data_IF_543244755986
#
_entry.id   IF_543244755986
#
_cell.length_a   1.000
_cell.length_b   1.000
_cell.length_c   1.000
_cell.angle_alpha   90.00
_cell.angle_beta   90.00
_cell.angle_gamma   90.00
#
_symmetry.space_group_name_H-M   'P 1'
#
loop_
_entity.id
_entity.type
_entity.pdbx_description
1 polymer ?
#
# COMPACT_ATOMS: atom_id res chain seq x y z
N UNK A 1 43.92 38.90 -15.61
CA UNK A 1 43.99 39.42 -14.19
C UNK A 1 41.95 38.80 -14.22
N UNK A 2 41.81 39.53 -14.47
CA UNK A 2 40.04 39.74 -14.04
C UNK A 2 39.36 38.25 -14.58
N UNK A 3 39.30 37.43 -15.63
CA UNK A 3 39.34 36.58 -15.87
C UNK A 3 39.46 35.16 -15.25
N UNK A 4 40.94 35.58 -14.38
CA UNK A 4 41.12 34.13 -13.57
C UNK A 4 40.56 34.65 -11.91
N UNK A 5 40.54 36.17 -11.55
CA UNK A 5 39.80 36.10 -10.71
C UNK A 5 38.10 35.48 -10.36
N UNK A 6 37.44 36.03 -11.92
CA UNK A 6 36.63 35.55 -11.90
C UNK A 6 36.04 34.16 -11.61
N UNK A 7 36.68 33.32 -12.23
CA UNK A 7 37.11 31.81 -12.36
C UNK A 7 37.52 30.99 -10.89
N UNK A 8 38.63 31.80 -9.54
CA UNK A 8 38.01 31.65 -8.41
C UNK A 8 37.01 31.80 -7.44
N UNK A 9 36.47 32.96 -7.91
CA UNK A 9 35.17 33.30 -7.23
C UNK A 9 34.12 31.92 -7.22
N UNK A 10 34.35 31.98 -8.78
CA UNK A 10 33.13 30.45 -8.96
C UNK A 10 33.56 29.51 -8.02
N UNK A 11 34.35 28.84 -8.31
CA UNK A 11 34.84 27.55 -7.15
C UNK A 11 34.80 27.79 -6.50
N UNK A 12 35.04 29.52 -5.44
CA UNK A 12 34.88 29.56 -3.89
C UNK A 12 33.32 28.98 -3.81
N UNK A 13 32.48 29.81 -4.24
CA UNK A 13 31.14 29.79 -4.38
C UNK A 13 30.51 28.25 -4.69
N UNK A 14 31.06 27.66 -5.38
CA UNK A 14 30.69 25.88 -5.73
C UNK A 14 31.54 25.05 -4.77
N UNK A 15 32.62 25.24 -3.53
CA UNK A 15 32.74 24.67 -2.35
C UNK A 15 32.04 24.79 -1.46
N UNK A 16 31.49 26.53 -1.35
CA UNK A 16 30.13 26.51 -0.36
C UNK A 16 29.14 26.22 -0.36
N UNK A 17 29.08 26.10 -1.45
CA UNK A 17 27.38 25.69 -1.65
C UNK A 17 27.53 24.01 -1.55
N UNK A 18 28.65 23.46 -1.70
CA UNK A 18 28.81 21.66 -1.80
C UNK A 18 28.75 21.65 -0.49
N UNK A 19 29.35 22.29 0.43
CA UNK A 19 29.24 22.42 2.12
C UNK A 19 28.08 22.38 2.82
N UNK A 20 27.50 23.83 2.43
CA UNK A 20 26.17 24.18 2.70
C UNK A 20 25.33 22.92 2.47
N UNK A 21 25.28 21.72 1.46
CA UNK A 21 24.51 21.06 1.34
C UNK A 21 24.59 20.18 1.85
N UNK A 22 26.07 19.42 2.02
CA UNK A 22 26.74 18.00 2.79
C UNK A 22 26.02 18.38 4.06
N UNK A 23 26.29 19.83 4.90
CA UNK A 23 26.03 19.71 6.15
C UNK A 23 24.07 19.81 6.59
N UNK A 24 23.23 20.70 5.06
CA UNK A 24 22.40 20.00 5.64
C UNK A 24 21.56 19.11 5.41
N UNK A 25 22.41 17.99 4.76
CA UNK A 25 21.98 16.58 4.21
C UNK A 25 22.54 15.59 5.86
N UNK A 26 23.65 16.13 6.43
CA UNK A 26 23.91 16.08 7.87
C UNK A 26 23.25 15.85 8.81
N UNK A 27 22.35 17.47 9.07
CA UNK A 27 21.05 17.64 9.84
C UNK A 27 19.92 16.97 9.66
N UNK A 28 19.83 16.81 8.76
CA UNK A 28 18.34 15.77 7.91
C UNK A 28 19.04 14.47 8.57
N UNK A 29 19.54 13.94 8.24
CA UNK A 29 20.06 12.62 8.77
C UNK A 29 20.06 12.15 10.17
N UNK A 30 20.85 12.94 10.76
CA UNK A 30 20.77 13.56 12.33
C UNK A 30 19.27 13.62 12.96
N UNK A 31 18.31 14.63 12.09
CA UNK A 31 17.17 14.95 12.77
C UNK A 31 16.33 13.08 12.29
N UNK A 32 16.26 12.71 11.54
CA UNK A 32 15.61 11.28 11.18
C UNK A 32 15.54 10.24 12.50
N UNK A 33 17.37 10.29 12.76
CA UNK A 33 17.52 9.60 13.51
C UNK A 33 17.24 9.59 14.96
N UNK A 34 16.83 10.97 15.26
CA UNK A 34 16.51 11.23 17.00
C UNK A 34 15.16 10.69 16.54
N UNK A 35 13.71 11.00 15.51
CA UNK A 35 12.65 10.79 15.55
C UNK A 35 12.37 9.40 15.47
N UNK A 36 13.55 8.41 14.94
CA UNK A 36 13.61 7.08 15.30
C UNK A 36 13.90 6.50 15.94
N UNK A 37 14.98 7.14 17.10
CA UNK A 37 15.09 6.73 18.49
C UNK A 37 13.36 6.89 19.18
N UNK A 38 13.20 8.39 19.37
CA UNK A 38 11.98 8.78 19.85
C UNK A 38 11.05 7.74 19.37
N UNK A 39 10.38 7.15 18.38
CA UNK A 39 9.27 6.42 18.26
C UNK A 39 9.96 4.76 18.76
N UNK A 40 11.17 4.75 18.35
CA UNK A 40 11.40 3.32 19.41
C UNK A 40 11.01 3.36 20.72
N UNK A 41 11.37 4.70 21.40
CA UNK A 41 11.12 4.45 22.84
C UNK A 41 9.79 4.51 23.42
N UNK A 42 8.82 5.51 22.62
CA UNK A 42 7.58 5.77 22.82
C UNK A 42 6.67 3.83 22.47
N UNK A 43 7.28 3.43 21.97
CA UNK A 43 6.66 1.93 21.55
C UNK A 43 7.11 0.52 21.64
N UNK A 44 7.94 1.13 22.40
CA UNK A 44 9.17 0.20 23.35
C UNK A 44 7.76 -0.71 24.27
N UNK A 45 8.05 -2.11 24.11
CA UNK A 45 7.12 -3.22 24.26
C UNK A 45 5.79 -3.17 23.75
N UNK A 46 5.17 -2.43 22.47
CA UNK A 46 4.61 -2.97 21.67
C UNK A 46 4.84 -4.39 20.77
N UNK A 47 3.90 -5.33 20.68
CA UNK A 47 4.19 -6.20 19.30
C UNK A 47 2.93 -5.35 18.49
N UNK A 48 3.51 -5.47 17.40
CA UNK A 48 2.63 -4.75 16.40
C UNK A 48 2.49 -6.03 15.49
N UNK A 49 2.71 -7.31 15.80
CA UNK A 49 3.16 -8.74 14.46
C UNK A 49 3.91 -8.68 13.09
N UNK A 50 3.27 -9.54 12.21
CA UNK A 50 3.95 -9.56 11.43
C UNK A 50 2.79 -8.63 10.17
N UNK A 51 3.54 -8.40 9.29
CA UNK A 51 2.95 -7.39 8.49
C UNK A 51 3.13 -7.99 6.36
N UNK A 52 2.29 -8.80 6.15
CA UNK A 52 1.73 -8.95 4.79
C UNK A 52 1.54 -8.37 4.06
N UNK A 53 1.46 -8.69 2.33
CA UNK A 53 0.90 -7.73 1.85
C UNK A 53 0.51 -8.69 0.41
N UNK A 54 -1.10 -9.09 -0.25
CA UNK A 54 -1.56 -9.08 -1.15
C UNK A 54 -1.54 -7.38 -2.37
N UNK A 55 -0.24 -7.44 -3.50
CA UNK A 55 -0.41 -6.48 -4.09
C UNK A 55 -0.94 -7.03 -5.63
N UNK A 56 -1.73 -6.36 -6.35
CA UNK A 56 -2.34 -7.16 -7.65
C UNK A 56 -2.19 -6.31 -8.50
N UNK A 57 -1.64 -6.42 -9.51
CA UNK A 57 -1.78 -5.17 -10.69
C UNK A 57 -2.27 -5.67 -11.87
N UNK A 58 -3.30 -5.30 -13.14
CA UNK A 58 -4.22 -5.68 -14.03
C UNK A 58 -3.70 -5.55 -15.05
N UNK A 59 -2.92 -5.31 -16.25
CA UNK A 59 -2.73 -4.52 -17.34
C UNK A 59 -3.33 -5.11 -18.73
N UNK A 60 -3.22 -6.68 -18.88
CA UNK A 60 -3.52 -7.42 -20.12
C UNK A 60 -4.84 -8.31 -20.06
N UNK A 61 -6.04 -7.13 -19.78
CA UNK A 61 -6.97 -7.76 -19.84
C UNK A 61 -7.51 -8.72 -21.13
N UNK A 62 -7.84 -9.86 -21.09
CA UNK A 62 -8.24 -10.41 -22.38
C UNK A 62 -9.67 -10.27 -22.88
N UNK A 63 -10.46 -9.26 -22.84
CA UNK A 63 -11.68 -8.72 -23.13
C UNK A 63 -12.21 -7.92 -23.01
N UNK A 64 -11.46 -7.19 -22.35
CA UNK A 64 -11.98 -5.76 -21.84
C UNK A 64 -10.61 -4.38 -22.21
N UNK A 65 -10.70 -3.35 -22.02
CA UNK A 65 -9.33 -2.59 -22.88
C UNK A 65 -8.29 -2.96 -21.75
N UNK A 66 -7.29 -2.89 -22.66
CA UNK A 66 -5.72 -2.93 -22.12
C UNK A 66 -5.24 -1.68 -21.10
N UNK A 67 -5.09 -1.80 -19.89
CA UNK A 67 -4.62 -0.97 -19.18
C UNK A 67 -2.70 -0.73 -19.35
N UNK A 68 -2.33 0.33 -19.22
CA UNK A 68 -0.35 0.61 -19.29
C UNK A 68 -0.18 0.66 -18.17
N UNK A 69 -0.53 1.30 -16.99
CA UNK A 69 0.14 1.45 -15.93
C UNK A 69 -0.06 0.50 -14.52
N UNK A 70 -1.05 -0.05 -14.13
CA UNK A 70 -1.72 -1.05 -13.19
C UNK A 70 -0.20 -1.73 -12.60
N UNK A 71 0.05 -2.39 -13.77
CA UNK A 71 1.29 -3.69 -13.17
C UNK A 71 2.33 -2.87 -12.29
N UNK A 72 2.79 -1.86 -13.15
CA UNK A 72 4.18 -1.05 -13.09
C UNK A 72 4.04 -0.15 -11.53
N UNK A 73 2.46 0.29 -11.27
CA UNK A 73 2.25 0.84 -9.79
C UNK A 73 2.22 -0.14 -9.33
N UNK A 74 1.63 -1.55 -9.25
CA UNK A 74 1.78 -2.34 -8.16
C UNK A 74 2.89 -3.14 -8.13
N UNK A 75 3.99 -3.16 -9.03
CA UNK A 75 5.47 -3.69 -8.47
C UNK A 75 6.07 -2.74 -7.78
N UNK A 76 5.77 -1.33 -7.76
CA UNK A 76 6.61 0.18 -7.39
C UNK A 76 6.06 -0.35 -5.56
N UNK A 77 4.82 -0.07 -5.73
CA UNK A 77 4.33 -0.36 -4.44
C UNK A 77 4.66 -1.75 -3.35
N UNK A 78 4.84 -2.87 -4.11
CA UNK A 78 5.51 -4.37 -3.97
C UNK A 78 6.76 -3.73 -3.40
N UNK A 79 7.86 -3.15 -4.07
CA UNK A 79 9.16 -3.07 -3.61
C UNK A 79 8.86 -2.31 -2.52
N UNK A 80 8.54 -1.48 -2.72
CA UNK A 80 8.58 -0.12 -1.77
C UNK A 80 8.26 -0.95 -0.16
N UNK A 81 7.18 -1.57 -0.44
CA UNK A 81 6.61 -2.44 0.87
C UNK A 81 7.08 -3.55 1.45
N UNK A 82 7.80 -4.14 0.27
CA UNK A 82 9.41 -5.16 0.63
C UNK A 82 10.52 -4.60 1.38
N UNK A 83 10.91 -3.72 0.62
CA UNK A 83 12.17 -2.98 1.03
C UNK A 83 12.38 -1.70 2.16
N UNK A 84 11.48 -1.13 1.91
CA UNK A 84 11.20 0.05 3.20
C UNK A 84 10.63 -0.26 4.44
N UNK A 85 9.14 -1.23 4.45
CA UNK A 85 8.81 -1.19 5.12
C UNK A 85 8.64 -2.90 5.97
N UNK A 86 9.57 -3.30 5.23
CA UNK A 86 9.64 -5.13 5.65
C UNK A 86 8.69 -6.13 5.99
N UNK A 87 7.81 -5.40 4.85
CA UNK A 87 6.00 -6.77 4.50
C UNK A 87 6.76 -7.77 3.86
N UNK A 88 6.23 -9.18 3.96
CA UNK A 88 6.25 -10.00 3.25
C UNK A 88 5.01 -10.02 2.11
N UNK A 89 5.78 -9.72 1.10
CA UNK A 89 4.98 -9.33 -0.24
C UNK A 89 4.82 -10.45 -1.35
N UNK A 90 2.92 -11.02 -1.32
CA UNK A 90 2.65 -11.59 -2.40
C UNK A 90 2.31 -10.57 -3.35
N UNK A 91 2.91 -10.54 -4.75
CA UNK A 91 2.70 -10.15 -5.77
C UNK A 91 2.26 -10.81 -6.98
N UNK A 92 0.52 -10.19 -7.27
CA UNK A 92 0.46 -10.40 -8.50
C UNK A 92 0.33 -10.01 -9.99
N UNK A 93 0.58 -10.38 -10.90
CA UNK A 93 0.23 -9.56 -12.36
C UNK A 93 -0.47 -10.17 -13.04
N UNK A 94 -1.15 -9.86 -13.83
CA UNK A 94 -2.54 -10.14 -14.90
C UNK A 94 -2.95 -11.44 -14.08
N UNK A 95 -4.00 -11.14 -12.61
CA UNK A 95 -4.82 -11.83 -11.85
C UNK A 95 -5.82 -12.73 -13.05
N UNK A 96 -6.43 -13.46 -12.79
CA UNK A 96 -7.51 -14.07 -13.27
C UNK A 96 -8.45 -13.69 -11.81
N UNK A 97 -9.41 -14.29 -11.84
CA UNK A 97 -10.40 -14.52 -10.76
C UNK A 97 -9.79 -15.36 -9.94
N UNK A 98 -9.29 -16.68 -10.57
CA UNK A 98 -9.10 -18.10 -9.45
C UNK A 98 -7.66 -17.38 -8.70
N UNK A 99 -6.20 -16.62 -9.33
CA UNK A 99 -5.28 -16.23 -9.21
C UNK A 99 -5.40 -15.34 -7.76
N UNK A 100 -6.93 -14.22 -7.59
CA UNK A 100 -7.10 -13.79 -6.37
C UNK A 100 -7.73 -14.57 -5.30
N UNK A 101 -8.41 -15.19 -5.65
CA UNK A 101 -9.06 -15.97 -4.77
C UNK A 101 -7.86 -17.07 -4.19
N UNK A 102 -7.40 -18.05 -5.01
CA UNK A 102 -6.34 -18.73 -4.33
C UNK A 102 -5.27 -17.65 -3.50
N UNK A 103 -5.03 -16.76 -4.26
CA UNK A 103 -4.01 -15.77 -3.31
C UNK A 103 -4.71 -15.49 -1.42
N UNK A 104 -6.13 -15.26 -1.36
CA UNK A 104 -6.54 -14.78 -0.41
C UNK A 104 -6.92 -16.15 0.57
N UNK A 105 -7.28 -17.13 -0.16
CA UNK A 105 -7.33 -18.97 0.73
C UNK A 105 -6.53 -18.90 1.28
N UNK A 106 -5.03 -18.65 0.56
CA UNK A 106 -3.59 -19.02 0.98
C UNK A 106 -3.59 -18.15 2.92
N UNK A 107 -3.82 -16.88 2.51
CA UNK A 107 -3.71 -16.21 3.51
C UNK A 107 -5.03 -16.57 4.88
N UNK A 108 -5.81 -17.08 4.25
CA UNK A 108 -6.84 -17.63 5.21
C UNK A 108 -6.60 -18.78 6.47
N UNK A 109 -5.63 -19.40 5.16
CA UNK A 109 -4.83 -21.12 5.91
C UNK A 109 -3.72 -20.27 7.32
N UNK A 110 -2.99 -19.16 6.31
CA UNK A 110 -1.13 -18.96 7.46
C UNK A 110 -1.87 -17.70 8.14
N UNK A 111 -2.51 -17.22 7.83
CA UNK A 111 -1.99 -15.74 8.56
C UNK A 111 -3.04 -15.93 10.31
N UNK A 112 -2.04 -15.40 11.39
CA UNK A 112 -3.07 -15.48 12.93
C UNK A 112 -3.81 -14.38 13.06
N UNK A 113 -4.04 -13.84 14.89
CA UNK A 113 -4.71 -12.90 14.76
C UNK A 113 -3.44 -12.06 15.52
N UNK A 114 -2.39 -12.59 15.20
CA UNK A 114 -1.31 -11.72 15.13
C UNK A 114 -0.77 -10.76 14.08
N UNK A 115 -1.21 -11.07 12.87
CA UNK A 115 -0.85 -10.73 11.46
C UNK A 115 -1.35 -9.89 10.95
N UNK A 116 -0.84 -9.14 10.28
CA UNK A 116 -1.61 -7.46 9.85
C UNK A 116 -1.34 -8.20 7.91
N UNK A 117 -2.78 -7.39 7.24
CA UNK A 117 -2.86 -7.35 5.90
C UNK A 117 -2.87 -6.48 5.26
N UNK A 118 -2.02 -6.05 4.20
CA UNK A 118 -2.46 -4.92 3.63
C UNK A 118 -2.81 -5.85 2.05
N UNK A 119 -3.91 -5.00 1.56
CA UNK A 119 -4.31 -5.86 0.02
C UNK A 119 -4.32 -4.20 -0.74
N UNK A 120 -3.32 -4.54 -1.95
CA UNK A 120 -3.33 -3.24 -2.99
C UNK A 120 -3.97 -3.88 -4.37
N UNK A 121 -4.73 -3.36 -5.12
CA UNK A 121 -5.37 -3.32 -6.34
C UNK A 121 -5.07 -2.08 -6.96
N UNK A 122 -4.91 -3.08 -8.52
CA UNK A 122 -4.77 -1.71 -9.57
C UNK A 122 -5.18 -2.35 -10.75
N UNK A 123 -6.29 -1.56 -11.23
CA UNK A 123 -7.45 -2.57 -12.69
C UNK A 123 -8.53 -2.07 -12.38
N UNK A 124 -9.30 -2.18 -13.48
CA UNK A 124 -10.35 -2.02 -13.88
C UNK A 124 -11.78 -2.51 -12.48
N UNK A 125 -12.66 -1.51 -12.59
CA UNK A 125 -13.52 -1.79 -11.40
C UNK A 125 -14.67 -1.41 -12.25
N UNK A 126 -15.80 -1.73 -11.28
CA UNK A 126 -17.23 -2.14 -12.35
C UNK A 126 -18.27 -1.29 -11.00
N UNK A 127 -19.18 -0.10 -11.42
CA UNK A 127 -20.25 0.39 -10.46
C UNK A 127 -21.46 -0.21 -11.16
N UNK A 128 -22.36 -1.59 -10.25
CA UNK A 128 -23.32 -1.42 -10.80
C UNK A 128 -24.55 -0.49 -10.27
N UNK A 129 -24.80 0.77 -10.68
CA UNK A 129 -25.82 1.90 -10.10
C UNK A 129 -27.10 1.74 -9.56
N UNK A 130 -27.90 0.53 -10.24
CA UNK A 130 -28.97 -0.29 -10.15
C UNK A 130 -28.83 -0.95 -8.58
N UNK A 131 -27.73 -1.79 -8.44
CA UNK A 131 -27.70 -2.63 -7.11
C UNK A 131 -26.61 -1.89 -6.31
N UNK A 132 -25.79 -0.78 -6.54
CA UNK A 132 -24.84 -0.01 -5.81
C UNK A 132 -23.75 -0.84 -5.82
N UNK A 133 -23.34 -1.31 -6.42
CA UNK A 133 -22.40 -2.83 -6.25
C UNK A 133 -21.21 -2.49 -7.03
N UNK A 134 -20.01 -2.37 -6.40
CA UNK A 134 -18.69 -2.51 -6.58
C UNK A 134 -18.36 -3.10 -7.35
N UNK A 135 -17.36 -3.80 -8.51
CA UNK A 135 -16.49 -5.15 -8.90
C UNK A 135 -14.90 -4.61 -9.01
N UNK A 136 -14.61 -5.43 -8.46
CA UNK A 136 -13.19 -5.34 -8.90
C UNK A 136 -12.94 -6.61 -10.36
N UNK A 137 -12.44 -6.12 -11.20
CA UNK A 137 -12.28 -7.03 -12.82
C UNK A 137 -10.94 -7.49 -13.45
N UNK A 138 -10.95 -8.65 -12.54
CA UNK A 138 -9.63 -9.66 -13.14
C UNK A 138 -9.66 -9.87 -15.14
N UNK A 139 -8.31 -10.36 -14.98
CA UNK A 139 -8.17 -10.16 -16.57
C UNK A 139 -9.12 -11.10 -17.55
N UNK A 140 -9.34 -12.00 -16.85
CA UNK A 140 -10.49 -12.90 -17.54
C UNK A 140 -11.55 -12.46 -17.37
N UNK A 141 -12.19 -11.37 -16.76
CA UNK A 141 -13.62 -10.40 -16.98
C UNK A 141 -13.90 -10.29 -18.52
N UNK A 142 -15.37 -10.71 -18.62
CA UNK A 142 -16.11 -10.72 -19.84
C UNK A 142 -17.11 -9.12 -19.68
N UNK A 143 -17.01 -8.63 -20.73
CA UNK A 143 -18.56 -7.44 -20.84
C UNK A 143 -19.38 -8.05 -20.65
N UNK A 144 -20.54 -7.02 -19.92
CA UNK A 144 -21.75 -7.96 -19.85
C UNK A 144 -21.81 -9.01 -18.69
N UNK A 145 -21.17 -9.76 -18.37
CA UNK A 145 -20.74 -11.01 -17.67
C UNK A 145 -20.31 -11.12 -16.63
N UNK A 146 -20.86 -11.41 -15.64
CA UNK A 146 -20.40 -11.34 -14.11
C UNK A 146 -19.49 -12.55 -13.65
N UNK A 147 -19.68 -13.22 -14.60
CA UNK A 147 -18.80 -14.71 -13.79
C UNK A 147 -17.70 -14.58 -13.26
N UNK A 148 -16.60 -14.13 -13.82
CA UNK A 148 -15.54 -13.80 -12.95
C UNK A 148 -15.30 -12.31 -12.44
N UNK A 149 -16.37 -11.25 -12.42
CA UNK A 149 -16.31 -10.42 -11.90
C UNK A 149 -15.68 -10.69 -10.20
N UNK A 150 -15.17 -10.06 -9.81
CA UNK A 150 -15.40 -9.72 -8.40
C UNK A 150 -16.16 -9.48 -7.26
N UNK A 151 -17.06 -9.43 -6.87
CA UNK A 151 -18.22 -8.08 -6.12
C UNK A 151 -17.60 -7.82 -4.73
N UNK A 152 -17.61 -6.68 -4.41
CA UNK A 152 -16.62 -5.71 -3.43
C UNK A 152 -17.65 -6.81 -2.27
N UNK A 153 -18.53 -7.01 -2.02
CA UNK A 153 -19.17 -8.02 -0.77
C UNK A 153 -18.54 -9.15 -0.82
N UNK A 154 -18.19 -9.72 -2.02
CA UNK A 154 -16.86 -11.15 -1.67
C UNK A 154 -16.01 -11.02 -0.73
N UNK A 155 -15.08 -9.85 -1.55
CA UNK A 155 -14.18 -9.34 -0.81
C UNK A 155 -14.36 -9.13 0.53
N UNK A 156 -14.82 -8.42 0.81
CA UNK A 156 -15.54 -8.26 2.38
C UNK A 156 -16.33 -9.36 2.86
N UNK A 157 -16.62 -10.29 2.96
CA UNK A 157 -17.07 -11.55 3.25
C UNK A 157 -15.98 -12.53 3.45
N UNK A 158 -15.01 -12.83 2.12
CA UNK A 158 -13.39 -13.09 2.61
C UNK A 158 -12.42 -12.92 3.84
N UNK A 159 -12.40 -11.38 3.79
CA UNK A 159 -11.68 -10.48 4.55
C UNK A 159 -12.51 -10.92 5.97
N UNK A 160 -13.33 -10.67 6.22
CA UNK A 160 -14.17 -11.30 7.75
C UNK A 160 -13.86 -12.43 8.23
N UNK A 161 -13.36 -13.68 7.37
CA UNK A 161 -12.77 -14.93 7.85
C UNK A 161 -11.36 -15.16 7.83
N UNK A 162 -10.91 -14.20 7.61
CA UNK A 162 -9.14 -13.91 7.79
C UNK A 162 -8.77 -13.89 9.52
N UNK A 163 -7.77 -14.21 10.27
CA UNK A 163 -7.30 -14.37 11.15
C UNK A 163 -6.89 -13.23 11.53
N UNK A 164 -6.13 -12.51 10.37
CA UNK A 164 -5.09 -11.31 10.52
C UNK A 164 -5.83 -10.52 11.45
N UNK A 165 -5.13 -9.72 12.50
CA UNK A 165 -5.50 -8.60 13.22
C UNK A 165 -5.82 -7.44 12.36
N UNK A 166 -5.12 -6.62 11.99
CA UNK A 166 -6.00 -5.38 11.01
C UNK A 166 -5.68 -5.68 9.26
N UNK A 167 -6.79 -5.45 8.83
CA UNK A 167 -6.59 -5.35 7.41
C UNK A 167 -6.85 -4.45 6.71
N UNK A 168 -5.86 -3.78 5.79
CA UNK A 168 -6.20 -2.35 5.21
C UNK A 168 -6.01 -3.20 3.54
N UNK A 169 -7.75 -2.65 2.87
CA UNK A 169 -7.65 -2.62 1.48
C UNK A 169 -7.57 -1.34 0.81
N UNK A 170 -6.69 -1.36 0.28
CA UNK A 170 -6.57 -0.23 -1.01
C UNK A 170 -6.79 -0.53 -2.68
N UNK A 171 -7.87 0.37 -3.25
CA UNK A 171 -8.08 -0.35 -4.51
C UNK A 171 -8.26 0.86 -5.42
N UNK A 172 -6.48 0.85 -6.06
CA UNK A 172 -6.77 1.87 -7.10
C UNK A 172 -7.32 1.38 -8.60
N UNK A 173 -9.08 1.95 -8.51
CA UNK A 173 -9.58 1.13 -9.27
C UNK A 173 -10.84 2.52 -9.91
N UNK A 174 -11.22 3.05 -10.92
CA UNK A 174 -12.43 3.59 -10.84
C UNK A 174 -13.83 3.54 -10.01
N UNK A 175 -13.99 2.32 -9.53
CA UNK A 175 -15.14 2.34 -8.83
C UNK A 175 -15.39 1.80 -7.74
N UNK A 176 -13.84 2.07 -6.69
CA UNK A 176 -13.96 1.41 -5.49
C UNK A 176 -14.39 2.37 -4.39
N UNK A 177 -15.22 3.09 -4.94
CA UNK A 177 -15.91 4.09 -3.61
C UNK A 177 -17.17 3.18 -2.80
N UNK A 178 -17.56 2.00 -3.54
CA UNK A 178 -18.84 1.82 -2.74
C UNK A 178 -17.75 0.40 -1.44
N UNK A 179 -16.91 0.35 -1.60
CA UNK A 179 -16.01 -0.27 -0.40
C UNK A 179 -16.00 0.27 0.96
N UNK A 180 -16.12 1.89 0.90
CA UNK A 180 -15.89 2.93 1.85
C UNK A 180 -17.19 2.81 3.15
N UNK A 181 -17.06 2.59 4.36
CA UNK A 181 -17.53 2.82 5.06
C UNK A 181 -16.45 3.74 6.08
N UNK A 182 -16.62 4.96 6.06
CA UNK A 182 -15.79 5.93 7.23
C UNK A 182 -15.08 5.47 8.01
N UNK A 183 -13.45 6.24 8.00
CA UNK A 183 -12.47 5.71 8.78
C UNK A 183 -12.36 7.15 9.31
N UNK A 184 -12.38 7.33 10.92
CA UNK A 184 -12.17 8.57 11.34
C UNK A 184 -10.47 8.64 11.57
N UNK A 185 -9.54 9.37 11.26
CA UNK A 185 -8.12 9.18 11.78
C UNK A 185 -8.34 9.86 13.44
N UNK A 186 -7.51 8.82 13.82
CA UNK A 186 -7.51 8.92 15.41
C UNK A 186 -6.13 9.54 15.55
N UNK A 187 -6.76 10.22 17.10
CA UNK A 187 -5.47 10.68 17.80
C UNK A 187 -4.08 10.15 18.07
N UNK A 188 -3.18 10.47 18.54
CA UNK A 188 -1.58 10.20 18.05
C UNK A 188 -1.23 9.91 19.86
N UNK A 189 -1.79 9.38 20.56
CA UNK A 189 -1.79 9.41 21.94
C UNK A 189 -1.06 8.44 22.07
N UNK A 190 -0.59 8.18 23.25
CA UNK A 190 0.90 6.17 23.30
C UNK A 190 -0.62 5.38 24.22
N UNK A 191 -1.19 5.96 24.38
CA UNK A 191 -2.69 4.82 24.91
C UNK A 191 -3.99 4.67 24.12
N UNK A 192 -3.69 5.31 22.81
CA UNK A 192 -4.55 4.98 21.81
C UNK A 192 -4.03 4.08 21.30
N UNK A 193 -2.50 4.39 20.53
CA UNK A 193 -1.81 3.28 19.75
C UNK A 193 -1.62 1.85 20.31
N UNK A 194 -1.68 2.05 21.72
CA UNK A 194 -1.62 0.31 22.59
C UNK A 194 -2.67 -0.04 22.22
N UNK A 195 -3.96 0.82 22.66
CA UNK A 195 -5.60 0.27 22.58
C UNK A 195 -5.47 -0.51 21.07
N UNK A 196 -5.06 0.37 20.36
CA UNK A 196 -5.45 -0.17 18.80
C UNK A 196 -4.72 -1.33 18.36
N UNK A 197 -3.42 -1.45 19.05
CA UNK A 197 -2.26 -2.69 19.05
C UNK A 197 -3.17 -3.46 19.10
N UNK A 198 -4.03 -3.90 20.16
CA UNK A 198 -4.31 -4.88 20.60
C UNK A 198 -5.87 -5.33 19.96
N UNK A 199 -6.49 -4.07 19.32
CA UNK A 199 -8.11 -4.47 18.45
C UNK A 199 -7.95 -4.95 16.82
N UNK A 200 -8.97 -5.52 16.90
CA UNK A 200 -8.58 -5.90 15.16
C UNK A 200 -9.64 -5.19 14.79
N UNK A 201 -9.25 -4.23 13.51
CA UNK A 201 -9.24 -3.45 12.74
C UNK A 201 -9.26 -3.67 11.24
N UNK A 202 -10.40 -3.45 10.69
CA UNK A 202 -10.86 -3.24 8.92
C UNK A 202 -11.36 -2.28 8.68
N UNK A 203 -10.38 -1.59 7.75
CA UNK A 203 -10.24 -0.75 6.96
C UNK A 203 -10.32 -0.55 5.49
N UNK A 204 -10.61 0.23 4.48
CA UNK A 204 -10.67 0.19 3.13
C UNK A 204 -10.38 1.43 2.39
N UNK A 205 -9.66 1.57 1.91
CA UNK A 205 -9.24 3.36 0.78
C UNK A 205 -9.39 3.19 -0.56
N UNK A 206 -10.32 3.98 -1.47
CA UNK A 206 -10.65 3.81 -2.03
C UNK A 206 -10.35 5.58 -2.86
#
# INVERSE_FOLDING_TARGET
>A
LKRRQEEEARAVAVLEQKQKEKHASRLAALERQRIEEASRQKFAGIDFGKYHALVIGNNDYKYLKKLNTATSDASAIAGLLRESYGYKVRHLENATRADIFDALDEYRETLTDTDNLLIYYAGHGWLDEASEQGFWLPVDAKPKRRTNWIPNASITGTLKALDAKHIIVVADSCYSGTLVRSAKIPDDSPDYISRMAEMRARLVLT
#
